data_IF_500152701161
#
_entry.id   IF_500152701161
#
_cell.length_a   1.000
_cell.length_b   1.000
_cell.length_c   1.000
_cell.angle_alpha   90.00
_cell.angle_beta   90.00
_cell.angle_gamma   90.00
#
_symmetry.space_group_name_H-M   'P 1'
#
loop_
_entity.id
_entity.type
_entity.pdbx_description
1 polymer ?
#
# COMPACT_ATOMS: atom_id res chain seq x y z
N UNK A 1 -5.27 -17.25 -1.93
CA UNK A 1 -4.39 -16.26 -0.70
C UNK A 1 -4.96 -14.93 -1.13
N UNK A 2 -4.93 -14.46 -2.37
CA UNK A 2 -5.18 -12.99 -2.56
C UNK A 2 -6.80 -12.80 -2.76
N UNK A 3 -7.58 -13.79 -3.03
CA UNK A 3 -8.95 -13.68 -2.79
C UNK A 3 -9.20 -13.02 -1.33
N UNK A 4 -8.30 -13.80 0.10
CA UNK A 4 -8.50 -13.26 1.28
C UNK A 4 -8.35 -11.91 1.70
N UNK A 5 -7.40 -11.56 0.94
CA UNK A 5 -6.96 -9.70 1.07
C UNK A 5 -7.88 -8.90 0.18
N UNK A 6 -8.40 -9.36 -0.76
CA UNK A 6 -9.62 -8.66 -1.56
C UNK A 6 -11.26 -8.64 -0.90
N UNK A 7 -11.58 -9.75 -0.09
CA UNK A 7 -12.23 -9.85 0.73
C UNK A 7 -12.68 -8.67 2.07
N UNK A 8 -10.88 -8.76 2.55
CA UNK A 8 -10.79 -7.93 3.60
C UNK A 8 -11.07 -6.30 3.52
N UNK A 9 -10.77 -5.79 2.10
CA UNK A 9 -10.77 -4.56 1.19
C UNK A 9 -12.02 -4.44 1.00
N UNK A 10 -13.15 -5.50 0.55
CA UNK A 10 -14.26 -5.48 0.48
C UNK A 10 -14.13 -5.40 -1.68
N UNK A 11 -13.31 -5.99 -2.07
CA UNK A 11 -13.30 -6.06 -3.25
C UNK A 11 -13.98 -7.35 -4.12
N UNK A 12 -13.86 -7.94 -3.32
CA UNK A 12 -14.82 -9.49 -3.83
C UNK A 12 -16.14 -9.44 -2.18
N UNK A 13 -17.04 -10.41 -2.83
CA UNK A 13 -18.09 -10.79 -1.58
C UNK A 13 -17.89 -11.98 -1.40
N UNK A 14 -18.33 -12.29 -0.01
CA UNK A 14 -18.42 -13.36 -0.08
C UNK A 14 -19.69 -14.44 -0.35
N UNK A 15 -19.49 -15.60 -0.11
CA UNK A 15 -20.27 -16.90 -0.44
C UNK A 15 -20.97 -16.96 0.84
N UNK A 16 -20.38 -16.60 1.99
CA UNK A 16 -21.05 -17.15 3.25
C UNK A 16 -19.93 -16.63 3.96
N UNK A 17 -20.27 -16.23 5.40
CA UNK A 17 -19.49 -15.95 6.55
C UNK A 17 -19.81 -14.25 6.90
N UNK A 18 -18.86 -13.71 7.87
CA UNK A 18 -18.79 -12.45 7.83
C UNK A 18 -17.35 -11.74 7.63
N UNK A 19 -17.31 -10.51 6.96
CA UNK A 19 -15.66 -10.03 7.45
C UNK A 19 -15.93 -8.66 8.04
N UNK A 20 -15.39 -8.73 9.11
CA UNK A 20 -15.14 -6.97 10.11
C UNK A 20 -14.17 -6.44 10.27
N UNK A 21 -14.23 -5.60 10.01
CA UNK A 21 -13.11 -4.47 10.13
C UNK A 21 -13.44 -2.95 10.60
N UNK A 22 -12.57 -2.93 11.50
CA UNK A 22 -12.87 -1.79 12.33
C UNK A 22 -13.83 -1.68 13.26
N UNK A 23 -14.41 -3.32 13.29
CA UNK A 23 -15.98 -3.47 14.02
C UNK A 23 -16.72 -2.55 13.00
N UNK A 24 -16.81 -2.88 11.81
CA UNK A 24 -18.03 -2.35 10.38
C UNK A 24 -17.85 -4.04 9.80
N UNK A 25 -19.56 -4.45 9.81
CA UNK A 25 -19.13 -5.82 9.05
C UNK A 25 -19.37 -5.74 7.76
N UNK A 26 -18.48 -5.69 7.02
CA UNK A 26 -18.35 -5.58 5.28
C UNK A 26 -19.41 -5.39 4.50
N UNK A 27 -20.15 -7.11 4.45
CA UNK A 27 -21.52 -7.51 4.10
C UNK A 27 -22.31 -6.71 3.95
N UNK A 28 -22.91 -5.70 5.07
CA UNK A 28 -23.87 -4.79 5.39
C UNK A 28 -23.61 -3.08 5.18
N UNK A 29 -22.51 -3.01 4.23
CA UNK A 29 -21.86 -1.15 4.04
C UNK A 29 -22.89 -0.93 3.06
N UNK A 30 -23.11 -0.08 2.71
CA UNK A 30 -23.18 0.43 1.52
C UNK A 30 -22.32 1.35 0.48
N UNK A 31 -22.23 1.48 -0.64
CA UNK A 31 -21.08 1.64 -1.26
C UNK A 31 -20.63 2.98 -0.85
N UNK A 32 -20.82 3.86 -0.60
CA UNK A 32 -20.32 5.46 0.51
C UNK A 32 -19.15 4.92 1.50
N UNK A 33 -19.98 4.41 2.35
CA UNK A 33 -19.51 3.53 3.49
C UNK A 33 -18.39 2.64 3.54
N UNK A 34 -17.99 1.40 2.13
CA UNK A 34 -17.36 1.01 2.16
C UNK A 34 -16.18 1.41 1.54
N UNK A 35 -16.29 2.84 0.76
CA UNK A 35 -15.54 4.07 -0.05
C UNK A 35 -14.86 4.32 1.52
N UNK A 36 -15.60 5.08 2.74
CA UNK A 36 -14.89 5.35 3.10
C UNK A 36 -13.82 4.71 3.91
N UNK A 37 -14.25 3.58 4.35
CA UNK A 37 -13.70 2.32 5.15
C UNK A 37 -12.32 2.10 4.04
N UNK A 38 -12.58 1.49 2.85
CA UNK A 38 -11.31 1.30 2.37
C UNK A 38 -9.97 2.66 1.83
N UNK A 39 -10.57 4.00 2.33
CA UNK A 39 -9.75 4.90 2.57
C UNK A 39 -8.47 4.47 3.36
N UNK A 40 -9.03 3.96 4.89
CA UNK A 40 -8.40 3.20 6.03
C UNK A 40 -7.57 1.89 6.01
N UNK A 41 -7.51 1.64 4.61
CA UNK A 41 -6.98 -0.09 4.04
C UNK A 41 -6.43 0.77 3.15
N UNK A 42 -4.51 0.95 3.02
CA UNK A 42 -3.39 0.54 2.09
C UNK A 42 -3.83 -0.69 1.33
N UNK A 43 -3.37 -0.63 0.05
CA UNK A 43 -2.86 -2.21 -0.71
C UNK A 43 -2.21 -1.95 -1.77
N UNK A 44 -0.78 -2.94 -1.21
CA UNK A 44 0.47 -3.17 -1.93
C UNK A 44 0.49 -4.20 -2.61
N UNK A 45 0.64 -4.25 -4.14
CA UNK A 45 0.41 -5.12 -4.92
C UNK A 45 1.77 -5.67 -5.47
N UNK A 46 1.72 -6.84 -5.50
CA UNK A 46 2.78 -8.12 -6.58
C UNK A 46 3.42 -7.20 -7.67
N UNK A 47 2.18 -6.83 -9.32
CA UNK A 47 2.66 -6.24 -10.04
C UNK A 47 2.67 -4.49 -9.79
N UNK A 48 3.03 -4.11 -8.62
CA UNK A 48 3.18 -2.43 -8.56
C UNK A 48 1.92 -1.83 -8.66
N UNK A 49 1.38 -2.08 -9.54
CA UNK A 49 -0.18 -1.52 -10.41
C UNK A 49 0.21 -0.22 -10.47
N UNK A 50 1.16 0.78 -10.55
CA UNK A 50 1.79 2.23 -11.18
C UNK A 50 1.44 2.69 -12.70
N UNK A 51 1.03 3.71 -12.43
CA UNK A 51 1.26 4.35 -13.91
C UNK A 51 2.21 4.65 -14.56
N UNK A 52 2.73 3.73 -15.95
CA UNK A 52 3.95 4.01 -16.05
C UNK A 52 3.98 5.06 -16.84
N UNK A 53 2.84 5.95 -17.62
CA UNK A 53 3.31 7.11 -18.16
C UNK A 53 3.46 8.13 -17.27
N UNK A 54 3.17 8.07 -15.75
CA UNK A 54 3.24 8.94 -14.65
C UNK A 54 4.34 9.36 -13.91
N UNK A 55 4.73 10.49 -13.62
CA UNK A 55 5.22 10.64 -12.72
C UNK A 55 5.68 10.15 -11.39
N UNK A 56 6.77 9.82 -10.50
CA UNK A 56 6.55 8.88 -8.98
C UNK A 56 5.50 9.98 -8.08
N UNK A 57 5.74 11.62 -8.25
CA UNK A 57 4.77 12.32 -7.72
C UNK A 57 3.25 11.89 -8.11
N UNK A 58 2.91 11.83 -9.05
CA UNK A 58 1.46 11.60 -9.74
C UNK A 58 0.88 10.45 -8.98
N UNK A 59 1.76 9.45 -9.31
CA UNK A 59 1.75 8.10 -8.72
C UNK A 59 1.22 8.12 -7.48
N UNK A 60 1.80 8.53 -6.36
CA UNK A 60 1.99 8.70 -5.12
C UNK A 60 0.73 9.58 -4.51
N UNK A 61 0.54 11.06 -5.58
CA UNK A 61 -0.67 12.25 -5.54
C UNK A 61 -2.74 11.78 -5.99
N UNK A 62 -2.04 10.55 -6.30
CA UNK A 62 -3.38 9.76 -7.51
C UNK A 62 -4.14 9.77 -6.18
N UNK A 63 -4.24 8.81 -4.81
CA UNK A 63 -5.38 8.99 -4.09
C UNK A 63 -6.47 9.94 -3.47
N UNK A 64 -5.10 11.37 -2.86
CA UNK A 64 -5.88 12.53 -2.45
C UNK A 64 -6.09 13.32 -4.01
N UNK A 65 -5.52 13.19 -4.97
CA UNK A 65 -6.57 13.85 -5.76
C UNK A 65 -7.86 13.47 -6.04
N UNK A 66 -7.87 12.38 -6.28
CA UNK A 66 -9.23 11.40 -6.56
C UNK A 66 -10.39 11.87 -5.35
N UNK A 67 -9.53 12.14 -4.33
CA UNK A 67 -10.70 12.98 -3.01
C UNK A 67 -10.66 14.52 -3.13
N UNK A 68 -10.17 14.93 -3.95
CA UNK A 68 -10.02 16.26 -4.56
C UNK A 68 -9.38 17.51 -3.49
N UNK A 69 -8.40 16.65 -2.39
CA UNK A 69 -7.56 17.05 -1.77
C UNK A 69 -7.07 18.43 -1.90
N UNK A 70 -6.91 19.49 -1.44
CA UNK A 70 -6.13 20.55 -1.95
C UNK A 70 -5.09 20.84 -2.67
N UNK A 71 -4.45 21.16 -3.36
CA UNK A 71 -2.97 20.59 -3.98
C UNK A 71 -1.73 21.52 -3.04
N UNK A 72 -1.78 22.06 -1.95
CA UNK A 72 -1.03 22.15 -0.88
C UNK A 72 -0.68 21.29 0.27
N UNK A 73 -1.55 20.82 0.10
CA UNK A 73 -1.80 19.19 1.13
C UNK A 73 -1.08 18.17 0.42
N UNK A 74 -1.64 17.86 -0.53
CA UNK A 74 -1.06 16.77 -1.35
C UNK A 74 0.52 17.02 -1.17
N UNK A 75 1.09 18.25 -2.13
CA UNK A 75 2.18 18.32 -2.21
C UNK A 75 3.14 17.94 -0.50
N UNK A 76 2.36 18.30 0.59
CA UNK A 76 3.29 18.58 1.77
C UNK A 76 3.32 16.92 1.94
N UNK A 77 2.08 16.09 2.02
CA UNK A 77 1.48 14.51 2.28
C UNK A 77 2.55 13.88 1.49
N UNK A 78 2.52 13.70 0.13
CA UNK A 78 3.60 13.53 -0.78
C UNK A 78 4.99 13.46 -0.43
N UNK A 79 5.36 15.05 -0.07
CA UNK A 79 6.79 15.11 0.33
C UNK A 79 7.50 14.08 1.83
N UNK A 80 6.37 14.26 2.41
CA UNK A 80 6.61 13.29 3.27
C UNK A 80 6.84 11.81 3.57
N UNK A 81 5.66 11.09 2.91
CA UNK A 81 5.80 9.95 2.21
C UNK A 81 6.64 9.73 1.39
N UNK A 82 7.93 10.22 0.51
CA UNK A 82 8.96 10.31 -0.39
C UNK A 82 10.04 10.23 0.79
N UNK A 83 9.62 11.16 1.74
CA UNK A 83 11.20 11.29 2.42
C UNK A 83 11.11 9.77 3.27
N UNK A 84 10.40 9.18 3.53
CA UNK A 84 10.24 8.12 4.31
C UNK A 84 10.24 6.46 3.64
N UNK A 85 10.20 7.19 2.48
CA UNK A 85 10.28 5.74 1.63
C UNK A 85 11.99 6.11 0.92
N UNK A 86 12.52 6.87 1.26
CA UNK A 86 13.85 7.07 0.30
C UNK A 86 14.02 7.59 -1.37
N UNK A 87 12.80 8.23 -1.24
CA UNK A 87 13.13 8.72 -2.89
C UNK A 87 12.29 10.17 -3.74
N UNK A 88 13.19 11.01 -2.34
CA UNK A 88 13.21 12.22 -2.50
C UNK A 88 13.41 12.66 -4.00
N UNK A 89 14.32 12.44 -4.19
CA UNK A 89 15.36 12.43 -5.63
C UNK A 89 14.99 12.22 -6.86
N UNK A 90 13.63 11.12 -6.54
CA UNK A 90 13.18 10.58 -7.51
C UNK A 90 11.50 10.80 -8.07
N UNK A 91 10.89 12.55 -7.42
CA UNK A 91 9.99 12.82 -7.51
C UNK A 91 9.42 13.30 -8.50
N UNK A 92 10.22 13.44 -9.72
CA UNK A 92 9.32 13.97 -11.14
C UNK A 92 9.87 13.10 -12.31
N UNK A 93 10.63 11.92 -11.82
CA UNK A 93 10.78 10.87 -12.18
C UNK A 93 9.81 10.21 -12.40
N UNK A 94 10.10 9.27 -14.28
CA UNK A 94 8.79 8.50 -14.77
C UNK A 94 8.78 7.36 -14.36
N UNK A 95 7.80 6.72 -13.20
CA UNK A 95 8.09 5.32 -13.08
C UNK A 95 8.51 4.02 -14.37
N UNK A 96 8.14 4.69 -15.38
CA UNK A 96 8.63 3.40 -16.33
C UNK A 96 10.49 3.40 -16.10
N UNK A 97 10.84 4.46 -15.86
CA UNK A 97 12.57 4.90 -16.10
C UNK A 97 13.24 3.91 -14.27
N UNK A 98 12.42 3.33 -13.02
CA UNK A 98 12.47 3.06 -12.25
C UNK A 98 12.98 1.48 -11.89
N UNK A 99 14.02 1.02 -11.21
CA UNK A 99 13.58 -0.24 -10.63
C UNK A 99 12.72 -1.00 -10.54
N UNK A 100 13.02 -2.09 -10.29
CA UNK A 100 11.95 -2.77 -9.79
C UNK A 100 11.50 -2.50 -7.84
N UNK A 101 12.13 -2.66 -7.29
CA UNK A 101 12.72 -2.24 -5.39
C UNK A 101 12.04 -0.81 -5.41
N UNK A 102 12.41 0.27 -6.57
CA UNK A 102 11.80 1.76 -6.53
C UNK A 102 10.46 1.49 -7.44
N UNK A 103 10.20 1.07 -7.79
CA UNK A 103 8.48 0.67 -8.17
C UNK A 103 7.89 0.41 -6.75
N UNK A 104 8.22 -0.93 -5.93
CA UNK A 104 7.50 -1.46 -4.99
C UNK A 104 7.71 -0.33 -3.97
N UNK A 105 8.85 0.65 -3.41
CA UNK A 105 8.39 2.06 -2.51
C UNK A 105 7.84 3.17 -3.10
N UNK A 106 7.59 3.06 -4.41
CA UNK A 106 6.55 3.86 -4.99
C UNK A 106 4.99 3.46 -4.44
N UNK A 107 4.57 2.53 -4.58
CA UNK A 107 3.48 1.87 -4.59
C UNK A 107 3.49 1.55 -3.27
N UNK A 108 4.63 1.53 -1.97
CA UNK A 108 3.99 1.34 -0.59
C UNK A 108 3.67 2.80 -0.28
N UNK A 109 4.49 4.07 -0.76
CA UNK A 109 4.18 5.29 -0.67
C UNK A 109 2.76 6.02 -0.58
N UNK A 110 2.61 5.00 -2.17
CA UNK A 110 1.29 5.81 -2.60
C UNK A 110 -0.66 5.22 -1.53
N UNK A 111 -0.15 3.83 -1.09
CA UNK A 111 -0.48 3.19 -0.32
C UNK A 111 -0.76 3.67 1.07
N UNK A 112 0.39 4.92 1.21
CA UNK A 112 0.36 5.37 2.85
C UNK A 112 -0.10 7.43 2.93
N UNK A 113 -0.22 7.67 1.65
CA UNK A 113 -0.87 8.56 1.26
C UNK A 113 -2.17 8.86 2.34
N UNK A 114 -2.87 8.10 2.21
CA UNK A 114 -4.11 8.23 2.77
C UNK A 114 -4.38 7.73 4.03
N UNK A 115 -2.76 7.79 4.74
CA UNK A 115 -2.84 7.81 6.17
C UNK A 115 -3.38 6.45 7.03
N UNK A 116 -3.58 5.11 5.97
CA UNK A 116 -4.09 4.03 6.82
C UNK A 116 -3.58 3.49 8.38
N UNK A 117 -5.01 2.47 8.29
CA UNK A 117 -4.58 1.71 9.46
C UNK A 117 -3.90 0.48 9.41
N UNK A 118 -4.73 0.17 8.35
CA UNK A 118 -3.62 -1.60 8.03
C UNK A 118 -3.65 -1.41 6.31
N UNK A 119 -2.19 -2.12 6.13
CA UNK A 119 -2.04 -2.30 5.43
C UNK A 119 -1.69 -3.39 4.44
N UNK A 120 -2.52 -3.64 3.36
CA UNK A 120 -2.44 -4.94 2.84
C UNK A 120 -1.58 -5.51 1.52
N UNK A 121 -1.04 -6.20 2.06
CA UNK A 121 0.29 -6.80 1.03
C UNK A 121 0.27 -7.86 0.01
N UNK A 122 -0.20 -8.05 -0.68
CA UNK A 122 -0.21 -9.53 -1.69
C UNK A 122 0.68 -9.62 -2.16
N UNK A 123 1.73 -10.23 -1.71
CA UNK A 123 3.16 -10.77 -2.32
C UNK A 123 3.88 -10.10 -2.89
N UNK A 124 4.12 -8.73 -1.94
CA UNK A 124 5.43 -7.23 -2.12
C UNK A 124 6.20 -7.54 -2.13
N UNK A 125 6.80 -8.91 -2.56
CA UNK A 125 8.47 -8.68 -2.60
C UNK A 125 8.67 -10.23 -3.57
N UNK A 126 7.66 -10.51 -4.38
CA UNK A 126 7.77 -12.32 -4.76
C UNK A 126 8.80 -11.68 -6.58
N UNK A 127 8.77 -10.40 -6.80
CA UNK A 127 8.83 -10.24 -8.12
C UNK A 127 10.17 -9.88 -7.73
N UNK A 128 10.97 -9.43 -6.57
CA UNK A 128 12.17 -8.78 -6.39
C UNK A 128 13.54 -9.71 -5.92
N UNK A 129 14.41 -9.17 -6.55
CA UNK A 129 15.50 -9.76 -5.47
C UNK A 129 16.10 -10.17 -4.20
N UNK A 130 16.83 -11.07 -3.46
CA UNK A 130 16.80 -11.51 -2.15
C UNK A 130 17.07 -9.80 -1.28
N UNK A 131 18.64 -8.89 -1.84
CA UNK A 131 18.61 -7.68 -1.20
C UNK A 131 17.69 -6.61 -1.19
N UNK A 132 16.84 -6.79 -2.39
CA UNK A 132 15.63 -5.59 -2.65
C UNK A 132 14.23 -6.26 -1.73
N UNK A 133 14.47 -7.31 -1.51
CA UNK A 133 13.49 -8.16 -0.68
C UNK A 133 14.14 -7.60 0.55
N UNK A 134 14.59 -7.94 1.62
CA UNK A 134 15.33 -7.21 2.43
C UNK A 134 15.23 -5.90 2.95
N UNK A 135 15.08 -5.05 2.04
CA UNK A 135 14.93 -3.64 2.24
C UNK A 135 13.38 -3.44 2.69
N UNK A 136 12.79 -3.97 1.56
CA UNK A 136 11.18 -3.48 1.18
C UNK A 136 10.85 -4.53 2.85
N UNK A 137 11.12 -5.19 3.40
CA UNK A 137 10.76 -5.96 4.52
C UNK A 137 11.09 -5.35 5.65
N UNK A 138 12.47 -4.68 5.60
CA UNK A 138 12.41 -3.28 6.83
C UNK A 138 11.79 -2.28 7.02
N UNK A 139 11.74 -1.71 5.65
CA UNK A 139 10.60 -0.60 5.30
C UNK A 139 9.50 -0.97 6.26
N UNK A 140 8.78 -2.11 5.84
CA UNK A 140 7.35 -2.27 6.30
C UNK A 140 7.31 -2.49 7.45
N UNK A 141 8.31 -3.04 8.40
CA UNK A 141 8.64 -2.81 9.85
C UNK A 141 8.68 -1.63 10.32
N UNK A 142 9.54 -0.40 9.48
CA UNK A 142 9.67 0.88 10.05
C UNK A 142 8.36 1.32 9.68
N UNK A 143 7.46 0.87 8.91
CA UNK A 143 5.68 1.37 8.78
C UNK A 143 5.32 1.27 9.99
N UNK A 144 5.21 -0.48 10.67
CA UNK A 144 4.60 -0.69 11.50
C UNK A 144 4.76 -0.06 12.81
N UNK A 145 6.32 0.09 13.33
CA UNK A 145 6.66 0.04 14.54
C UNK A 145 6.43 2.12 14.56
N UNK A 146 6.82 2.59 13.13
CA UNK A 146 7.03 4.21 13.57
C UNK A 146 5.16 4.39 13.18
N UNK A 147 4.32 4.23 12.32
CA UNK A 147 3.12 4.84 12.25
C UNK A 147 2.46 4.15 12.96
N UNK A 148 2.25 3.02 13.53
CA UNK A 148 1.04 2.09 13.88
C UNK A 148 0.41 1.12 13.35
N UNK A 149 0.71 1.34 12.04
CA UNK A 149 -0.13 0.62 10.94
C UNK A 149 0.08 -1.19 11.24
N UNK A 150 -1.42 -1.47 11.07
CA UNK A 150 -1.17 -2.86 11.27
C UNK A 150 -1.24 -3.67 9.71
N UNK A 151 0.13 -4.47 9.10
CA UNK A 151 -0.02 -4.93 8.33
C UNK A 151 -0.15 -6.45 8.17
N UNK A 152 -0.98 -6.83 7.42
CA UNK A 152 -1.19 -8.15 7.03
C UNK A 152 -0.61 -8.50 5.29
N UNK A 153 0.39 -9.51 5.55
CA UNK A 153 1.09 -9.87 3.87
C UNK A 153 0.69 -11.80 3.88
N UNK A 154 1.09 -11.38 2.67
CA UNK A 154 0.68 -12.57 1.98
C UNK A 154 1.87 -12.96 1.17
N UNK A 155 2.81 -14.29 1.88
CA UNK A 155 3.86 -14.79 0.75
C UNK A 155 3.94 -15.87 0.75
N UNK A 156 4.23 -16.92 -0.34
CA UNK A 156 4.84 -18.22 -0.41
C UNK A 156 5.78 -18.58 0.03
N UNK A 157 7.10 -17.47 0.52
CA UNK A 157 8.77 -17.24 0.33
C UNK A 157 8.65 -17.75 2.21
N UNK A 158 8.97 -18.63 2.56
CA UNK A 158 9.23 -18.79 4.01
C UNK A 158 10.30 -17.79 4.52
N UNK A 159 11.15 -17.58 4.22
CA UNK A 159 12.48 -16.77 4.43
C UNK A 159 11.61 -15.32 4.82
N UNK A 160 10.61 -14.97 3.92
CA UNK A 160 10.12 -13.26 4.24
C UNK A 160 9.45 -13.66 5.43
N UNK A 161 8.60 -14.68 5.64
CA UNK A 161 8.17 -14.83 7.26
C UNK A 161 8.65 -14.84 8.47
N UNK A 162 9.61 -15.58 7.91
CA UNK A 162 10.77 -15.51 9.41
C UNK A 162 11.87 -14.39 9.61
N UNK A 163 12.05 -13.28 8.41
CA UNK A 163 12.22 -11.94 8.66
C UNK A 163 10.99 -11.17 9.20
N UNK A 164 9.96 -11.30 9.20
CA UNK A 164 9.08 -10.21 9.37
C UNK A 164 8.22 -10.43 10.57
N UNK A 165 8.07 -11.81 10.72
CA UNK A 165 7.30 -11.81 11.87
C UNK A 165 8.17 -12.57 13.01
N UNK A 166 7.90 -11.74 14.01
CA UNK A 166 8.54 -12.31 15.56
C UNK A 166 7.64 -13.23 16.40
#
# INVERSE_FOLDING_TARGET
>A
KSTLIRLVNGLETLDSGTVTVHGEELGSLKKPQLRKLRRKIGMVFQQFNLLESKTVYHNIALPLILEKVPKAEIDKKVKEVLQFVELEDKKDVYVSQLSGGQKQRVGIARALTTTPDILLCDEATSALDPQTTEAILKLLKKINREMGVTILLITHQMQVVQMICN
#
